data_IF_838314070048
#
_entry.id   IF_838314070048
#
_cell.length_a   1.000
_cell.length_b   1.000
_cell.length_c   1.000
_cell.angle_alpha   90.00
_cell.angle_beta   90.00
_cell.angle_gamma   90.00
#
_symmetry.space_group_name_H-M   'P 1'
#
loop_
_entity.id
_entity.type
_entity.pdbx_description
1 polymer ?
#
# COMPACT_ATOMS: atom_id res chain seq x y z
N UNK A 1 -11.06 17.33 8.56
CA UNK A 1 -10.38 15.92 9.10
C UNK A 1 -10.79 14.48 8.56
N UNK A 2 -10.16 13.83 8.65
CA UNK A 2 -9.91 12.46 7.34
C UNK A 2 -11.25 11.70 7.99
N UNK A 3 -11.85 10.70 7.79
CA UNK A 3 -13.06 9.93 7.99
C UNK A 3 -11.66 8.96 8.22
N UNK A 4 -12.77 7.43 9.03
CA UNK A 4 -12.11 6.77 8.85
C UNK A 4 -12.22 6.14 7.64
N UNK A 5 -13.37 6.08 7.23
CA UNK A 5 -13.39 5.12 5.48
C UNK A 5 -12.59 5.99 4.33
N UNK A 6 -12.33 7.42 4.48
CA UNK A 6 -11.50 8.24 3.69
C UNK A 6 -9.85 7.55 3.87
N UNK A 7 -9.75 7.28 5.42
CA UNK A 7 -8.04 7.44 5.59
C UNK A 7 -8.15 5.13 5.00
N UNK A 8 -9.14 4.55 5.01
CA UNK A 8 -9.31 3.10 4.74
C UNK A 8 -8.43 3.02 2.98
N UNK A 9 -9.84 3.94 2.57
CA UNK A 9 -9.31 4.26 1.09
C UNK A 9 -8.10 4.49 0.82
N UNK A 10 -7.37 5.61 1.29
CA UNK A 10 -6.28 5.97 1.20
C UNK A 10 -5.09 4.88 1.43
N UNK A 11 -5.30 4.29 2.36
CA UNK A 11 -4.48 3.07 2.79
C UNK A 11 -5.03 2.06 1.72
N UNK A 12 -5.50 1.63 1.43
CA UNK A 12 -5.74 0.75 -0.31
C UNK A 12 -5.03 1.58 -1.20
N UNK A 13 -5.57 2.85 -1.75
CA UNK A 13 -4.45 3.39 -2.43
C UNK A 13 -3.21 3.60 -2.24
N UNK A 14 -2.67 3.51 -1.29
CA UNK A 14 -1.40 4.02 -0.90
C UNK A 14 -0.71 2.59 -1.50
N UNK A 15 -1.06 1.40 -1.64
CA UNK A 15 -0.70 0.08 -2.21
C UNK A 15 -0.93 -0.26 -3.53
N UNK A 16 -1.26 0.67 -4.58
CA UNK A 16 -2.01 1.00 -5.68
C UNK A 16 -0.91 1.77 -6.70
N UNK A 17 -0.92 3.22 -5.87
CA UNK A 17 -0.26 4.13 -5.82
C UNK A 17 0.60 4.65 -4.77
N UNK A 18 1.81 5.63 -5.16
CA UNK A 18 2.25 6.32 -4.63
C UNK A 18 1.45 7.45 -3.85
N UNK A 19 1.28 7.39 -2.80
CA UNK A 19 0.45 8.96 -1.64
C UNK A 19 1.40 10.19 -1.91
N UNK A 20 0.55 11.27 -2.39
CA UNK A 20 1.03 12.42 -2.48
C UNK A 20 1.78 12.92 -1.04
N UNK A 21 2.48 13.56 -0.67
CA UNK A 21 2.78 14.07 0.71
C UNK A 21 1.79 14.97 1.10
N UNK A 22 0.82 14.83 0.71
CA UNK A 22 -0.45 15.96 1.79
C UNK A 22 -1.09 14.42 2.20
N UNK A 23 -1.73 13.78 1.24
CA UNK A 23 -2.22 12.62 1.70
C UNK A 23 -1.72 11.78 2.59
N UNK A 24 -0.37 11.66 2.33
CA UNK A 24 0.31 10.82 3.58
C UNK A 24 0.85 11.56 4.83
N UNK A 25 0.78 12.63 4.96
CA UNK A 25 0.39 13.82 6.36
C UNK A 25 -1.14 13.45 7.05
N UNK A 26 -1.60 13.73 6.14
CA UNK A 26 -3.20 13.19 6.28
C UNK A 26 -3.60 11.93 7.05
N UNK A 27 -3.16 11.15 6.50
CA UNK A 27 -3.36 9.81 6.89
C UNK A 27 -2.55 9.71 8.25
N UNK A 28 -1.30 9.76 8.34
CA UNK A 28 -0.46 10.03 9.35
C UNK A 28 -1.14 10.43 10.97
N UNK A 29 -1.88 11.75 10.28
CA UNK A 29 -2.78 12.32 11.47
C UNK A 29 -3.56 11.59 11.73
N UNK A 30 -4.37 10.96 11.17
CA UNK A 30 -5.63 10.15 11.36
C UNK A 30 -5.14 8.82 11.89
N UNK A 31 -3.73 8.19 11.79
CA UNK A 31 -3.63 7.35 13.19
C UNK A 31 -3.16 7.28 13.51
N UNK A 32 -2.33 8.59 13.63
CA UNK A 32 -2.35 9.36 15.43
C UNK A 32 -2.86 9.00 16.22
N UNK A 33 -4.44 9.36 15.95
CA UNK A 33 -5.60 9.70 16.33
C UNK A 33 -6.59 8.66 16.63
N UNK A 34 -6.83 7.91 15.38
CA UNK A 34 -7.66 6.55 15.70
C UNK A 34 -6.70 5.45 15.64
N UNK A 35 -6.93 4.51 16.63
CA UNK A 35 -6.55 3.40 16.99
C UNK A 35 -6.85 2.21 15.97
N UNK A 36 -8.33 2.11 15.71
CA UNK A 36 -9.07 1.17 14.45
C UNK A 36 -8.68 1.40 13.44
N UNK A 37 -8.44 2.31 12.80
CA UNK A 37 -7.43 2.45 11.57
C UNK A 37 -5.98 2.13 11.44
N UNK A 38 -5.60 2.47 12.83
CA UNK A 38 -4.22 2.11 12.69
C UNK A 38 -3.34 0.55 13.33
N UNK A 39 -4.89 -0.14 13.82
CA UNK A 39 -4.62 -1.66 13.99
C UNK A 39 -4.89 -2.49 12.36
N UNK A 40 -5.82 -1.52 11.51
CA UNK A 40 -5.93 -1.77 10.16
C UNK A 40 -4.75 -1.26 9.48
N UNK A 41 -4.35 -0.52 9.61
CA UNK A 41 -3.18 -0.35 8.40
C UNK A 41 -2.08 -1.56 8.20
N UNK A 42 -1.51 -1.84 9.99
CA UNK A 42 -0.70 -3.05 10.53
C UNK A 42 -1.17 -4.04 9.89
N UNK A 43 -2.77 -5.04 10.09
CA UNK A 43 -3.62 -5.76 9.34
C UNK A 43 -3.03 -6.01 7.88
N UNK A 44 -3.16 -5.12 6.82
CA UNK A 44 -2.98 -4.87 5.35
C UNK A 44 -1.22 -5.21 5.48
N UNK A 45 -0.53 -5.01 6.34
CA UNK A 45 1.33 -5.39 6.18
C UNK A 45 0.94 -6.80 6.14
N UNK A 46 0.85 -7.78 7.51
CA UNK A 46 0.20 -9.11 7.35
C UNK A 46 -0.19 -9.83 6.49
N UNK A 47 -1.22 -9.41 5.54
CA UNK A 47 -2.02 -9.85 4.43
C UNK A 47 -1.14 -9.54 3.54
N UNK A 48 -0.27 -8.87 3.18
CA UNK A 48 1.09 -8.44 1.97
C UNK A 48 2.08 -9.79 2.12
N UNK A 49 2.26 -9.92 3.47
CA UNK A 49 3.67 -10.43 3.71
C UNK A 49 3.25 -11.80 3.74
N UNK A 50 2.07 -12.33 4.07
CA UNK A 50 1.08 -13.74 3.91
C UNK A 50 0.93 -13.81 2.93
N UNK A 51 0.32 -12.81 1.67
CA UNK A 51 0.40 -12.96 0.32
C UNK A 51 2.08 -13.26 -0.62
N UNK A 52 2.86 -12.81 0.23
CA UNK A 52 4.32 -12.75 -0.62
C UNK A 52 4.90 -14.21 -0.28
N UNK A 53 4.45 -15.00 1.12
CA UNK A 53 5.08 -15.94 1.63
C UNK A 53 4.09 -17.42 0.99
N UNK A 54 2.59 -17.10 0.76
CA UNK A 54 1.97 -18.07 -0.01
C UNK A 54 1.93 -18.21 -1.55
N UNK A 55 2.91 -16.81 -2.24
CA UNK A 55 3.14 -17.48 -3.85
C UNK A 55 3.96 -18.48 -3.59
N UNK A 56 3.48 -19.90 -4.31
CA UNK A 56 4.45 -21.34 -4.66
C UNK A 56 4.21 -21.21 -5.97
N UNK A 57 5.57 -20.04 -6.21
CA UNK A 57 6.02 -19.60 -8.24
C UNK A 57 7.93 -19.55 -7.76
N UNK A 58 8.26 -20.65 -7.47
CA UNK A 58 9.55 -20.91 -8.59
C UNK A 58 9.21 -20.64 -9.59
N UNK A 59 9.84 -19.58 -10.28
CA UNK A 59 9.09 -19.10 -11.88
C UNK A 59 9.40 -18.02 -11.66
N UNK A 60 10.73 -17.79 -12.23
CA UNK A 60 11.57 -16.34 -12.59
C UNK A 60 9.90 -15.69 -13.29
N UNK A 61 9.84 -13.92 -13.35
CA UNK A 61 9.43 -13.64 -13.67
C UNK A 61 10.65 -12.43 -13.33
N UNK A 62 11.71 -12.87 -14.36
CA UNK A 62 12.39 -11.41 -14.92
C UNK A 62 11.57 -10.69 -16.12
N UNK A 63 10.77 -9.55 -15.58
CA UNK A 63 10.68 -8.59 -15.76
C UNK A 63 11.72 -8.03 -17.61
N UNK A 64 10.65 -8.58 -18.82
CA UNK A 64 11.97 -8.06 -19.99
C UNK A 64 12.41 -6.65 -19.77
N UNK A 65 13.72 -6.67 -19.67
CA UNK A 65 14.72 -5.41 -19.62
C UNK A 65 14.21 -4.51 -20.85
N UNK A 66 12.77 -3.64 -21.10
CA UNK A 66 12.82 -2.98 -22.15
C UNK A 66 13.85 -1.70 -21.81
N UNK A 67 14.89 -1.73 -22.27
CA UNK A 67 15.80 -0.71 -22.55
C UNK A 67 15.93 -0.99 -24.05
N UNK A 68 15.43 -0.43 -25.18
CA UNK A 68 16.08 0.13 -25.99
C UNK A 68 14.83 0.71 -26.74
N UNK A 69 14.77 1.72 -27.90
CA UNK A 69 14.08 3.12 -27.82
C UNK A 69 12.86 2.94 -29.08
N UNK A 70 12.48 3.89 -28.98
CA UNK A 70 11.09 4.13 -29.70
C UNK A 70 11.96 4.76 -31.25
N UNK A 71 11.10 4.27 -32.68
CA UNK A 71 10.68 4.50 -33.54
C UNK A 71 9.23 5.61 -33.38
#
# INVERSE_FOLDING_TARGET
MLSCRESTRLMSEARERPLSFGERMALRMHLAMCSGCRRFNRQMDVLREASRRFSPLDGDFSAPDDKDPLP
#
